data_IF_180469689861
#
_entry.id   IF_180469689861
#
_cell.length_a   1.000
_cell.length_b   1.000
_cell.length_c   1.000
_cell.angle_alpha   90.00
_cell.angle_beta   90.00
_cell.angle_gamma   90.00
#
_symmetry.space_group_name_H-M   'P 1'
#
loop_
_entity.id
_entity.type
_entity.pdbx_description
1 polymer ?
#
# COMPACT_ATOMS: atom_id res chain seq x y z
N UNK A 1 0.54 -8.13 18.57
CA UNK A 1 1.10 -9.17 17.65
C UNK A 1 -0.04 -9.45 16.41
N UNK A 2 0.51 -9.34 15.33
CA UNK A 2 -0.21 -9.51 14.01
C UNK A 2 -0.98 -11.12 14.15
N UNK A 3 -1.88 -10.42 14.35
CA UNK A 3 -3.30 -11.35 14.39
C UNK A 3 -3.19 -12.57 13.48
N UNK A 4 -3.06 -13.38 13.29
CA UNK A 4 -2.58 -14.66 12.25
C UNK A 4 -1.75 -14.63 11.54
N UNK A 5 -0.09 -13.91 11.51
CA UNK A 5 0.74 -14.03 11.09
C UNK A 5 1.75 -14.69 11.63
N UNK A 6 1.67 -14.92 12.56
CA UNK A 6 2.50 -15.59 13.99
C UNK A 6 1.90 -16.19 14.86
N UNK A 7 1.86 -17.69 15.18
CA UNK A 7 1.92 -18.80 15.65
C UNK A 7 2.57 -19.00 17.17
N UNK A 8 4.09 -17.94 16.69
CA UNK A 8 4.93 -19.04 17.65
C UNK A 8 5.47 -17.61 18.84
N UNK A 9 5.88 -17.73 19.78
CA UNK A 9 5.77 -16.43 20.78
C UNK A 9 6.83 -15.59 20.60
N UNK A 10 8.27 -15.70 19.59
CA UNK A 10 9.04 -15.30 19.67
C UNK A 10 9.69 -15.24 18.21
N UNK A 11 10.24 -14.94 17.63
CA UNK A 11 10.78 -15.04 16.36
C UNK A 11 11.80 -15.53 15.96
N UNK A 12 12.53 -15.88 17.34
CA UNK A 12 14.04 -16.96 17.44
C UNK A 12 13.33 -18.58 17.66
N UNK A 13 11.76 -18.49 18.10
CA UNK A 13 11.11 -19.88 17.91
C UNK A 13 10.64 -20.32 16.52
N UNK A 14 10.73 -19.19 15.70
CA UNK A 14 10.33 -19.59 13.85
C UNK A 14 10.85 -21.05 13.24
N UNK A 15 10.44 -21.79 13.09
CA UNK A 15 11.07 -23.15 12.61
C UNK A 15 10.80 -23.42 11.01
N UNK A 16 9.87 -22.69 10.11
CA UNK A 16 9.88 -22.33 8.75
C UNK A 16 10.29 -21.54 8.34
N UNK A 17 11.45 -21.52 7.43
CA UNK A 17 12.03 -20.71 6.74
C UNK A 17 11.35 -20.13 5.56
N UNK A 18 10.21 -20.86 4.85
CA UNK A 18 9.03 -20.21 4.41
C UNK A 18 8.48 -19.22 4.63
N UNK A 19 8.00 -19.51 5.82
CA UNK A 19 7.22 -19.00 6.83
C UNK A 19 7.59 -17.21 6.95
N UNK A 20 8.56 -17.79 7.62
CA UNK A 20 9.85 -16.69 7.72
C UNK A 20 10.01 -15.42 7.26
N UNK A 21 10.84 -16.33 5.71
CA UNK A 21 10.72 -15.10 4.81
C UNK A 21 9.56 -14.76 3.91
N UNK A 22 8.69 -15.17 4.05
CA UNK A 22 7.39 -14.49 3.31
C UNK A 22 6.42 -13.33 4.57
N UNK A 23 6.96 -13.45 5.94
CA UNK A 23 6.71 -12.57 6.77
C UNK A 23 7.46 -11.54 7.15
N UNK A 24 9.13 -11.59 6.79
CA UNK A 24 9.56 -10.63 6.91
C UNK A 24 9.14 -9.67 5.66
N UNK A 25 9.78 -10.32 4.41
CA UNK A 25 9.10 -9.73 3.22
C UNK A 25 7.83 -8.64 3.34
N UNK A 26 6.73 -9.25 3.62
CA UNK A 26 5.65 -8.77 3.75
C UNK A 26 5.85 -7.13 4.98
N UNK A 27 6.40 -7.36 5.83
CA UNK A 27 6.20 -6.51 7.16
C UNK A 27 7.61 -5.78 6.83
N UNK A 28 8.66 -6.35 6.66
CA UNK A 28 9.72 -4.69 6.03
C UNK A 28 9.63 -4.15 5.25
N UNK A 29 8.69 -4.27 3.67
CA UNK A 29 8.86 -3.99 2.86
C UNK A 29 7.60 -2.90 2.77
N UNK A 30 6.67 -2.97 3.52
CA UNK A 30 5.34 -1.95 4.39
C UNK A 30 5.65 -0.99 4.70
N UNK A 31 6.82 -1.59 5.62
CA UNK A 31 7.55 -0.31 6.83
C UNK A 31 8.44 0.39 6.02
N UNK A 32 8.91 -0.04 5.03
CA UNK A 32 10.42 1.11 4.44
C UNK A 32 9.41 1.95 3.43
N UNK A 33 9.50 3.40 3.20
CA UNK A 33 9.62 3.65 2.61
C UNK A 33 10.57 4.50 1.70
N UNK A 34 10.93 3.89 0.31
CA UNK A 34 11.78 4.18 -0.63
C UNK A 34 11.34 5.89 -1.06
N UNK A 35 12.56 6.39 -1.07
CA UNK A 35 12.20 7.74 -0.61
C UNK A 35 12.14 8.66 -2.55
N UNK A 36 12.32 7.44 -3.22
CA UNK A 36 11.79 7.59 -4.71
C UNK A 36 12.89 7.50 -5.96
N UNK A 37 12.91 6.51 -6.59
CA UNK A 37 13.72 6.68 -7.84
C UNK A 37 13.39 8.04 -8.43
N UNK A 38 12.75 9.37 -7.91
CA UNK A 38 12.32 10.23 -8.25
C UNK A 38 13.63 11.13 -8.10
N UNK A 39 14.62 10.76 -9.39
CA UNK A 39 15.80 11.99 -9.57
C UNK A 39 15.32 13.62 -9.94
N UNK A 40 14.28 13.66 -9.24
CA UNK A 40 13.70 15.32 -9.68
C UNK A 40 14.83 16.11 -8.73
N UNK A 41 16.17 16.94 -9.25
CA UNK A 41 16.73 17.86 -8.21
C UNK A 41 18.07 16.94 -7.51
N UNK A 42 17.75 15.72 -7.49
CA UNK A 42 18.48 14.59 -6.38
C UNK A 42 18.55 14.89 -5.45
N UNK A 43 17.22 15.17 -4.93
CA UNK A 43 16.83 15.65 -3.55
C UNK A 43 15.40 14.48 -3.11
N UNK A 44 16.26 13.17 -2.42
CA UNK A 44 15.34 12.09 -1.82
C UNK A 44 14.42 12.78 -0.55
N UNK A 45 13.44 12.67 -0.58
CA UNK A 45 12.54 12.97 0.34
C UNK A 45 12.43 12.41 1.41
N UNK A 46 12.66 12.41 2.90
CA UNK A 46 13.34 11.97 4.10
C UNK A 46 11.79 12.61 4.45
N UNK A 47 11.22 11.77 5.20
CA UNK A 47 9.94 12.00 5.59
C UNK A 47 10.10 11.69 7.26
N UNK A 48 10.83 12.61 8.05
CA UNK A 48 10.77 13.89 9.26
C UNK A 48 9.19 13.72 9.50
N UNK A 49 8.94 13.93 11.07
CA UNK A 49 7.55 13.74 10.98
C UNK A 49 7.13 16.15 10.95
N UNK A 50 7.89 16.38 10.76
CA UNK A 50 7.98 17.57 10.08
C UNK A 50 7.17 17.40 8.49
N UNK A 51 7.72 17.00 7.84
CA UNK A 51 7.53 16.79 6.26
C UNK A 51 6.66 15.51 6.09
N UNK A 52 5.61 14.95 6.97
CA UNK A 52 5.14 14.40 7.07
C UNK A 52 3.52 14.62 6.83
N UNK A 53 2.47 14.46 6.07
CA UNK A 53 1.11 15.36 5.78
C UNK A 53 0.82 15.94 6.98
N UNK A 54 0.05 17.06 7.25
CA UNK A 54 -0.94 17.47 7.65
C UNK A 54 -2.92 17.11 8.28
N UNK A 55 -3.03 16.81 7.00
CA UNK A 55 -4.49 16.66 6.79
C UNK A 55 -4.88 15.07 7.32
N UNK A 56 -5.88 15.66 7.75
CA UNK A 56 -6.50 14.36 8.74
C UNK A 56 -6.45 13.28 7.23
N UNK A 57 -5.56 12.22 7.58
CA UNK A 57 -6.20 10.57 6.73
C UNK A 57 -5.19 10.90 5.28
N UNK A 58 -4.86 11.94 4.94
CA UNK A 58 -3.61 12.49 4.10
C UNK A 58 -2.51 11.22 3.81
N UNK A 59 -2.49 10.89 2.33
CA UNK A 59 -1.19 9.89 2.26
C UNK A 59 0.02 10.36 1.63
N UNK A 60 1.20 9.52 2.47
CA UNK A 60 2.62 9.87 2.50
C UNK A 60 2.75 10.02 0.75
N UNK A 61 3.16 11.15 0.27
CA UNK A 61 3.10 10.87 -1.29
C UNK A 61 3.87 9.68 -1.87
N UNK A 62 5.24 9.33 -1.25
CA UNK A 62 6.17 7.97 -1.73
C UNK A 62 4.93 6.60 -0.96
N UNK A 63 4.87 5.63 -2.07
CA UNK A 63 4.63 4.44 -1.63
C UNK A 63 5.88 3.67 -0.75
N UNK A 64 5.30 2.80 -0.07
CA UNK A 64 6.36 2.06 0.50
C UNK A 64 7.21 0.90 0.19
N UNK A 65 8.36 0.36 0.19
CA UNK A 65 8.64 -0.81 -1.20
C UNK A 65 7.66 -2.07 -1.14
N UNK A 66 6.71 -2.18 -0.66
CA UNK A 66 5.49 -2.93 -1.17
C UNK A 66 4.36 -2.29 -1.89
N UNK A 67 4.64 -1.01 -2.34
CA UNK A 67 3.73 -0.25 -2.99
C UNK A 67 2.66 0.34 -2.42
N UNK A 68 2.83 0.06 -1.19
CA UNK A 68 1.35 1.05 -0.52
C UNK A 68 2.09 2.45 0.19
N UNK A 69 0.51 3.12 -0.15
CA UNK A 69 0.40 4.37 0.54
C UNK A 69 0.07 4.20 2.29
N UNK A 70 0.86 5.16 2.68
CA UNK A 70 0.48 5.39 3.96
C UNK A 70 -0.17 6.30 4.72
N UNK A 71 -1.37 6.14 5.23
CA UNK A 71 -2.38 7.31 5.56
C UNK A 71 -1.71 7.94 6.92
N UNK A 72 -1.54 8.99 7.37
CA UNK A 72 -1.34 9.98 8.37
C UNK A 72 -2.64 10.75 9.43
N UNK A 73 -2.43 10.15 10.57
CA UNK A 73 -3.42 10.88 10.98
C UNK A 73 -3.39 11.50 12.22
N UNK A 74 -2.78 12.99 12.14
CA UNK A 74 -2.56 13.37 13.52
C UNK A 74 -3.33 13.67 14.47
N UNK A 75 -2.94 13.73 16.03
CA UNK A 75 -3.94 13.71 17.58
C UNK A 75 -4.05 14.87 17.67
N UNK A 76 -4.47 15.52 18.35
CA UNK A 76 -4.90 16.89 19.23
C UNK A 76 -3.61 17.15 19.94
N UNK A 77 -2.95 16.52 20.20
CA UNK A 77 -1.44 16.63 20.73
C UNK A 77 -0.23 16.20 19.35
N UNK A 78 0.35 17.22 19.43
CA UNK A 78 1.82 17.62 18.27
C UNK A 78 2.20 16.00 18.28
N UNK A 79 2.63 15.15 19.40
CA UNK A 79 3.56 14.26 19.71
C UNK A 79 2.50 12.94 18.45
N UNK A 80 1.13 13.06 18.68
CA UNK A 80 0.35 11.61 18.53
C UNK A 80 0.17 11.56 17.06
N UNK A 81 0.99 10.74 16.62
CA UNK A 81 1.00 10.56 15.06
C UNK A 81 0.28 8.51 14.77
N UNK A 82 -0.77 8.81 14.28
CA UNK A 82 -1.03 7.38 13.92
C UNK A 82 -0.80 7.24 12.81
N UNK A 83 -0.40 5.79 12.11
CA UNK A 83 -0.41 5.99 10.88
C UNK A 83 -1.61 4.59 10.36
N UNK A 84 -1.85 4.69 9.27
CA UNK A 84 -3.24 4.25 8.74
C UNK A 84 -4.32 4.24 10.07
N UNK A 85 -4.98 5.07 10.23
CA UNK A 85 -5.82 5.56 10.96
C UNK A 85 -5.48 4.72 12.49
N UNK A 86 -4.97 3.90 12.94
CA UNK A 86 -4.66 3.09 13.86
C UNK A 86 -3.32 2.96 14.53
N UNK A 87 -2.53 2.58 13.87
CA UNK A 87 -1.01 2.03 14.33
C UNK A 87 -0.31 3.56 14.41
N UNK A 88 -0.09 3.61 16.36
CA UNK A 88 1.03 4.34 16.72
C UNK A 88 2.33 4.71 16.36
N UNK A 89 2.58 5.56 16.30
CA UNK A 89 3.81 6.04 16.17
C UNK A 89 4.86 6.77 17.79
N UNK A 90 5.53 6.09 17.94
CA UNK A 90 6.24 6.20 19.51
C UNK A 90 6.64 7.77 19.55
N UNK A 91 6.26 7.96 20.65
CA UNK A 91 6.51 10.22 20.83
C UNK A 91 7.56 10.44 21.05
N UNK A 92 8.35 9.35 21.80
CA UNK A 92 9.69 9.52 22.34
C UNK A 92 10.70 8.96 21.12
N UNK A 93 10.46 8.55 20.57
CA UNK A 93 11.63 7.64 19.57
C UNK A 93 11.05 7.96 18.17
N UNK A 94 11.00 9.29 17.66
CA UNK A 94 10.80 9.43 15.92
C UNK A 94 11.67 10.44 15.61
N UNK A 95 11.78 10.69 14.47
CA UNK A 95 13.14 11.39 13.75
C UNK A 95 14.76 11.06 14.17
N UNK A 96 14.61 10.05 14.20
CA UNK A 96 15.95 9.13 14.35
C UNK A 96 16.69 9.50 13.14
N UNK A 97 18.11 10.11 13.14
CA UNK A 97 18.36 10.33 11.99
C UNK A 97 19.40 9.31 11.24
N UNK A 98 19.90 9.18 10.36
CA UNK A 98 20.40 8.30 9.36
C UNK A 98 21.23 9.03 8.43
N UNK A 99 22.44 8.67 7.87
CA UNK A 99 22.66 9.28 6.84
C UNK A 99 21.94 9.24 5.73
N UNK A 100 21.40 8.51 5.50
CA UNK A 100 20.50 8.47 4.16
C UNK A 100 19.31 8.14 4.24
N UNK A 101 18.53 8.10 5.62
CA UNK A 101 17.24 8.26 5.97
C UNK A 101 16.55 8.70 7.22
N UNK A 102 15.66 8.54 7.84
CA UNK A 102 15.04 8.52 9.18
C UNK A 102 14.31 7.63 9.83
N UNK A 103 14.37 6.90 10.95
CA UNK A 103 13.54 6.17 11.63
C UNK A 103 12.85 6.54 12.30
N UNK A 104 11.59 5.81 12.52
CA UNK A 104 10.44 6.47 13.35
C UNK A 104 10.23 5.04 13.76
N UNK A 105 10.59 4.34 15.21
CA UNK A 105 9.55 3.52 16.14
C UNK A 105 8.00 3.29 16.08
N UNK A 106 7.59 2.57 15.37
CA UNK A 106 5.95 2.08 15.72
C UNK A 106 6.49 1.12 16.78
N UNK A 107 5.25 1.54 17.51
CA UNK A 107 4.54 0.74 18.97
C UNK A 107 3.65 -0.66 18.46
N UNK A 108 3.05 -0.79 17.24
CA UNK A 108 2.59 -1.49 16.08
C UNK A 108 3.20 -1.74 14.66
N UNK A 109 2.93 -3.49 14.57
CA UNK A 109 3.30 -3.54 12.83
C UNK A 109 2.36 -2.90 12.09
N UNK A 110 3.30 -2.21 11.24
CA UNK A 110 2.29 -2.03 10.18
C UNK A 110 2.18 -3.17 8.72
N UNK A 111 1.04 -3.95 9.12
CA UNK A 111 0.65 -5.19 8.98
C UNK A 111 0.24 -4.45 7.81
N UNK A 112 0.09 -5.22 6.39
CA UNK A 112 -0.34 -4.65 5.49
C UNK A 112 -1.98 -5.07 5.04
N UNK A 113 -2.71 -4.72 4.62
CA UNK A 113 -4.06 -5.15 4.19
C UNK A 113 -3.35 -5.57 2.83
N UNK A 114 -3.40 -7.30 2.25
CA UNK A 114 -3.00 -7.91 1.12
C UNK A 114 -4.03 -7.81 0.44
N UNK A 115 -5.48 -7.70 0.61
CA UNK A 115 -5.80 -8.24 0.17
C UNK A 115 -6.43 -7.75 -1.12
N UNK A 116 -6.19 -8.22 -2.40
CA UNK A 116 -6.55 -7.85 -3.64
C UNK A 116 -7.68 -7.28 -3.62
N UNK A 117 -8.20 -6.21 -4.55
CA UNK A 117 -9.82 -5.90 -4.43
C UNK A 117 -10.79 -6.86 -4.72
N UNK A 118 -10.46 -8.21 -5.38
CA UNK A 118 -11.37 -9.06 -6.29
C UNK A 118 -11.52 -9.82 -4.61
N UNK A 119 -9.85 -10.58 -3.94
CA UNK A 119 -10.12 -10.83 -2.64
C UNK A 119 -11.16 -10.44 -1.88
N UNK A 120 -11.38 -8.87 -1.33
CA UNK A 120 -11.86 -8.03 -0.88
C UNK A 120 -13.47 -8.04 -0.87
N UNK A 121 -13.66 -8.62 -2.09
CA UNK A 121 -15.10 -8.60 -2.69
C UNK A 121 -15.29 -10.16 -2.52
N UNK A 122 -14.34 -10.74 -2.53
CA UNK A 122 -14.92 -12.51 -1.90
C UNK A 122 -15.17 -12.44 -1.32
N UNK A 123 -14.51 -12.19 0.55
CA UNK A 123 -14.85 -12.05 1.32
C UNK A 123 -16.01 -11.53 2.08
N UNK A 124 -17.38 -10.79 1.28
CA UNK A 124 -18.24 -10.55 1.35
C UNK A 124 -19.21 -11.59 0.96
N UNK A 125 -18.77 -12.05 -0.29
CA UNK A 125 -19.94 -13.41 -0.44
C UNK A 125 -19.52 -14.55 0.77
N UNK A 126 -18.75 -14.76 0.86
CA UNK A 126 -18.23 -15.96 1.66
C UNK A 126 -18.31 -16.04 3.00
N UNK A 127 -18.11 -14.71 3.87
CA UNK A 127 -18.58 -14.28 4.82
C UNK A 127 -20.39 -13.75 5.30
N UNK A 128 -21.14 -13.97 4.21
CA UNK A 128 -22.17 -13.41 4.12
C UNK A 128 -22.44 -12.10 4.68
N UNK A 129 -21.62 -11.08 4.78
CA UNK A 129 -21.46 -9.77 5.40
C UNK A 129 -22.61 -9.00 4.82
N UNK A 130 -23.55 -8.45 5.48
CA UNK A 130 -24.37 -7.18 5.23
C UNK A 130 -23.51 -6.46 4.18
N UNK A 131 -23.87 -5.81 3.35
CA UNK A 131 -23.21 -4.21 2.58
C UNK A 131 -23.65 -4.24 0.95
N UNK A 132 -22.44 -5.17 0.07
CA UNK A 132 -22.81 -4.94 -0.96
C UNK A 132 -22.50 -6.90 -1.46
N UNK A 133 -22.59 -7.62 -1.06
CA UNK A 133 -22.73 -8.52 -1.43
C UNK A 133 -23.49 -8.90 -2.99
N UNK A 134 -24.51 -8.30 -3.85
CA UNK A 134 -24.71 -8.36 -4.62
C UNK A 134 -24.17 -8.12 -5.54
N UNK A 135 -23.80 -6.70 -5.39
CA UNK A 135 -22.71 -5.89 -6.23
C UNK A 135 -21.13 -7.27 -6.56
N UNK A 136 -20.88 -7.69 -5.77
CA UNK A 136 -19.42 -8.75 -5.50
C UNK A 136 -19.84 -9.80 -6.11
N UNK A 137 -20.95 -10.26 -6.27
CA UNK A 137 -21.20 -11.16 -7.06
C UNK A 137 -21.80 -10.86 -8.60
N UNK A 138 -22.35 -9.81 -9.04
CA UNK A 138 -21.97 -9.59 -10.32
C UNK A 138 -20.50 -9.25 -11.15
N UNK A 139 -20.11 -8.45 -9.47
CA UNK A 139 -18.66 -8.36 -10.25
C UNK A 139 -17.57 -9.81 -10.96
N UNK A 140 -18.00 -10.67 -10.43
CA UNK A 140 -17.73 -12.24 -10.36
C UNK A 140 -18.02 -12.55 -11.39
N UNK A 141 -19.87 -12.32 -12.07
CA UNK A 141 -20.40 -13.02 -12.76
C UNK A 141 -20.10 -12.40 -14.17
N UNK A 142 -19.46 -11.46 -14.04
CA UNK A 142 -18.96 -10.24 -15.18
C UNK A 142 -17.53 -11.01 -15.83
N UNK A 143 -17.00 -11.48 -14.54
CA UNK A 143 -15.90 -12.10 -15.03
C UNK A 143 -14.47 -11.15 -14.56
N UNK A 144 -14.97 -10.35 -13.97
CA UNK A 144 -13.96 -9.38 -13.66
C UNK A 144 -12.83 -9.34 -12.43
N UNK A 145 -13.32 -10.51 -11.98
CA UNK A 145 -12.44 -11.50 -10.28
C UNK A 145 -10.52 -11.30 -10.77
N UNK A 146 -10.62 -11.98 -12.10
CA UNK A 146 -9.01 -11.57 -12.34
C UNK A 146 -8.48 -10.49 -13.08
N UNK A 147 -9.36 -9.80 -13.17
CA UNK A 147 -9.03 -8.24 -13.61
C UNK A 147 -8.38 -7.43 -12.21
N UNK A 148 -9.47 -7.48 -11.23
CA UNK A 148 -9.33 -7.05 -9.90
C UNK A 148 -8.73 -7.65 -8.98
N UNK A 149 -7.70 -8.46 -9.65
CA UNK A 149 -6.69 -9.36 -8.71
C UNK A 149 -5.60 -8.99 -8.82
N UNK A 150 -5.03 -8.18 -10.21
CA UNK A 150 -3.87 -7.83 -10.59
C UNK A 150 -3.48 -6.52 -9.77
N UNK A 151 -2.46 -6.57 -9.74
CA UNK A 151 -1.74 -5.01 -8.50
C UNK A 151 -0.39 -4.66 -9.08
N UNK A 152 -0.06 -4.92 -10.40
CA UNK A 152 0.65 -4.55 -11.65
C UNK A 152 0.91 -4.77 -12.58
N UNK A 153 1.12 -3.93 -13.69
CA UNK A 153 1.29 -4.44 -15.38
C UNK A 153 2.06 -4.89 -15.38
N UNK A 154 2.64 -6.30 -15.60
CA UNK A 154 3.40 -7.02 -15.76
C UNK A 154 4.00 -6.79 -17.14
N UNK A 155 3.37 -6.63 -18.11
CA UNK A 155 3.49 -6.18 -19.52
C UNK A 155 4.63 -4.81 -19.68
N UNK A 156 4.24 -3.89 -18.63
CA UNK A 156 4.72 -2.89 -18.51
C UNK A 156 6.29 -2.76 -17.80
N UNK A 157 6.17 -3.79 -17.30
CA UNK A 157 7.33 -3.59 -16.59
C UNK A 157 8.38 -4.44 -17.41
N UNK A 158 7.88 -5.36 -18.01
CA UNK A 158 8.86 -5.98 -19.00
C UNK A 158 9.20 -5.05 -20.43
N UNK A 159 8.40 -4.04 -20.19
CA UNK A 159 8.44 -3.19 -21.51
C UNK A 159 9.59 -2.17 -20.98
N UNK A 160 9.59 -1.47 -19.53
CA UNK A 160 10.38 -1.11 -18.94
C UNK A 160 11.93 -1.53 -18.94
N UNK A 161 11.90 -2.77 -18.83
CA UNK A 161 13.57 -3.95 -18.33
C UNK A 161 13.83 -3.91 -20.21
N UNK A 162 12.99 -3.78 -21.02
CA UNK A 162 13.43 -4.15 -22.16
C UNK A 162 14.38 -3.03 -22.88
N UNK A 163 14.10 -1.57 -22.38
CA UNK A 163 14.56 0.20 -22.71
C UNK A 163 13.59 0.51 -23.78
N UNK A 164 11.91 -0.22 -23.89
CA UNK A 164 11.55 -0.05 -24.54
C UNK A 164 10.86 1.75 -24.97
N UNK A 165 10.70 2.60 -23.41
CA UNK A 165 10.64 3.44 -23.38
C UNK A 165 11.83 4.45 -23.05
N UNK A 166 13.10 4.48 -23.12
CA UNK A 166 14.48 5.28 -23.11
C UNK A 166 14.44 5.36 -24.82
N UNK A 167 13.63 4.71 -25.42
CA UNK A 167 13.98 4.43 -27.39
C UNK A 167 12.81 5.17 -27.39
N UNK A 168 11.63 5.79 -26.92
CA UNK A 168 10.70 6.29 -27.29
C UNK A 168 10.73 7.60 -26.96
N UNK A 169 11.67 7.92 -25.50
CA UNK A 169 11.66 9.07 -25.40
C UNK A 169 13.31 9.46 -25.29
N UNK A 170 13.75 9.43 -25.68
CA UNK A 170 15.18 9.79 -26.07
C UNK A 170 15.01 11.45 -26.08
N UNK A 171 15.62 12.08 -25.25
CA UNK A 171 15.83 13.15 -25.16
C UNK A 171 14.38 14.01 -24.10
N UNK A 172 14.16 13.83 -23.15
CA UNK A 172 13.19 15.17 -22.98
C UNK A 172 13.97 16.13 -22.60
N UNK A 173 13.56 17.22 -23.76
CA UNK A 173 14.20 18.52 -23.81
C UNK A 173 13.92 19.08 -22.62
N UNK A 174 15.01 19.52 -22.64
CA UNK A 174 14.97 20.58 -20.97
C UNK A 174 13.69 21.52 -20.90
N UNK A 175 12.69 21.04 -19.75
CA UNK A 175 11.13 21.07 -19.21
C UNK A 175 10.43 20.97 -19.87
N UNK A 176 10.71 19.54 -20.40
CA UNK A 176 9.47 18.44 -20.71
C UNK A 176 9.69 16.86 -19.93
N UNK A 177 8.88 17.17 -18.95
CA UNK A 177 8.92 15.80 -17.90
C UNK A 177 8.20 14.40 -18.35
N UNK A 178 8.49 14.10 -19.12
CA UNK A 178 7.88 12.56 -19.64
C UNK A 178 8.70 12.05 -18.25
N UNK A 179 8.63 11.60 -17.03
CA UNK A 179 8.82 10.65 -15.93
C UNK A 179 7.96 9.53 -16.27
N UNK A 180 8.90 8.22 -16.67
CA UNK A 180 7.80 6.92 -17.18
C UNK A 180 8.51 6.33 -15.85
N UNK A 181 7.91 5.82 -14.72
CA UNK A 181 7.84 5.10 -13.61
C UNK A 181 8.65 3.80 -14.37
N UNK A 182 8.90 3.06 -13.01
CA UNK A 182 9.59 1.49 -13.32
C UNK A 182 8.57 0.62 -13.47
N UNK A 183 7.51 1.32 -12.50
CA UNK A 183 6.01 0.46 -12.36
C UNK A 183 4.96 0.93 -12.72
N UNK A 184 3.71 0.02 -13.08
CA UNK A 184 2.60 0.61 -13.57
C UNK A 184 2.04 -0.11 -12.47
N UNK A 185 0.95 0.28 -11.52
CA UNK A 185 -0.28 -0.23 -10.69
C UNK A 185 -1.62 -0.07 -11.40
N UNK A 186 -2.26 -0.97 -10.89
CA UNK A 186 -3.35 -0.98 -11.34
C UNK A 186 -4.20 0.05 -10.14
N UNK A 187 -4.94 0.64 -10.38
CA UNK A 187 -5.56 1.17 -9.26
C UNK A 187 -7.12 1.02 -9.37
N UNK A 188 -8.14 0.10 -9.41
CA UNK A 188 -9.46 -0.01 -9.31
C UNK A 188 -9.77 0.93 -8.34
N UNK A 189 -11.47 1.31 -8.68
CA UNK A 189 -11.99 1.99 -7.72
C UNK A 189 -13.67 1.64 -7.88
N UNK A 190 -14.37 1.28 -6.80
CA UNK A 190 -15.70 0.34 -7.13
C UNK A 190 -16.70 0.99 -6.60
N UNK A 191 -17.79 1.66 -7.16
CA UNK A 191 -18.86 2.40 -6.45
C UNK A 191 -19.77 1.34 -6.29
N UNK A 192 -20.29 0.70 -4.81
CA UNK A 192 -20.62 -0.25 -5.08
C UNK A 192 -22.37 0.06 -4.18
N UNK A 193 -23.66 -0.22 -4.79
CA UNK A 193 -24.60 -0.29 -4.66
C UNK A 193 -24.82 -1.01 -2.98
N UNK A 194 -25.47 -1.01 -1.78
CA UNK A 194 -25.66 -1.44 -0.87
C UNK A 194 -27.07 -2.65 -1.52
N UNK A 195 -26.91 -3.71 -0.70
CA UNK A 195 -27.77 -4.68 -1.08
C UNK A 195 -29.00 -4.78 -0.57
N UNK A 196 -29.94 -3.88 -0.40
CA UNK A 196 -30.93 -3.29 -0.10
C UNK A 196 -31.58 -2.33 -1.23
N UNK A 197 -30.75 -1.65 -1.90
CA UNK A 197 -31.12 -1.37 -3.39
C UNK A 197 -31.55 -2.27 -4.19
N UNK A 198 -31.01 -3.73 -4.22
CA UNK A 198 -31.18 -4.69 -4.95
C UNK A 198 -32.46 -5.25 -4.59
N UNK A 199 -32.27 -5.00 -3.31
CA UNK A 199 -33.90 -6.22 -3.04
C UNK A 199 -35.04 -5.11 -3.48
N UNK A 200 -34.92 -4.52 -3.42
CA UNK A 200 -36.17 -3.17 -3.27
C UNK A 200 -36.04 -3.29 -5.03
N UNK A 201 -35.28 -3.17 -5.91
CA UNK A 201 -35.49 -2.94 -7.34
C UNK A 201 -35.67 -4.26 -8.14
N UNK A 202 -35.26 -4.99 -7.28
CA UNK A 202 -35.18 -6.85 -8.29
C UNK A 202 -36.09 -7.62 -7.69
N UNK A 203 -36.59 -7.57 -6.50
CA UNK A 203 -37.95 -7.75 -5.62
C UNK A 203 -37.31 -9.44 -5.27
#
# INVERSE_FOLDING_TARGET
MAKGLISEPSWDSFTSEKVRDSVYKVIVFNSIIDGGDFDYDGARVMYETGAMPYNPNEEIASPTMADRKLSVLRGNNPDSILINKTLRMSPKNKDIPAINGVIHQMEDVIAPGNDALSAVLQSYIDTQKDGFQVMARLVFACGLGDTLSKLRDETYELLYQTGYFENLFKHPTEGSQGYVPRHRKYGFTIFAEPDEFWREELG
#
